data_IF_778925252679
#
_entry.id   IF_778925252679
#
_cell.length_a   1.000
_cell.length_b   1.000
_cell.length_c   1.000
_cell.angle_alpha   90.00
_cell.angle_beta   90.00
_cell.angle_gamma   90.00
#
_symmetry.space_group_name_H-M   'P 1'
#
loop_
_entity.id
_entity.type
_entity.pdbx_description
1 polymer ?
#
# COMPACT_ATOMS: atom_id res chain seq x y z
N UNK A 1 -4.21 2.04 -7.81
CA UNK A 1 -2.82 2.33 -7.55
C UNK A 1 -2.27 4.14 -8.07
N UNK A 2 -2.77 4.28 -9.09
CA UNK A 2 -2.79 5.86 -9.96
C UNK A 2 -3.82 6.47 -9.34
N UNK A 3 -4.98 6.30 -9.61
CA UNK A 3 -6.59 7.35 -9.19
C UNK A 3 -6.66 7.25 -7.86
N UNK A 4 -5.55 6.55 -6.58
CA UNK A 4 -5.70 7.15 -5.06
C UNK A 4 -4.33 8.10 -4.57
N UNK A 5 -3.83 8.69 -5.77
CA UNK A 5 -2.08 8.92 -5.88
C UNK A 5 -1.08 8.54 -5.34
N UNK A 6 -1.46 6.77 -5.15
CA UNK A 6 -0.08 6.26 -4.47
C UNK A 6 0.71 5.73 -5.26
N UNK A 7 0.89 5.77 -6.57
CA UNK A 7 1.88 5.64 -7.74
C UNK A 7 1.52 6.73 -9.02
N UNK A 8 2.66 7.59 -9.58
CA UNK A 8 2.78 8.31 -10.27
C UNK A 8 4.15 7.55 -11.48
N UNK A 9 3.53 7.59 -12.38
CA UNK A 9 4.53 7.22 -13.73
C UNK A 9 5.39 8.80 -13.75
N UNK A 10 6.89 8.40 -14.02
CA UNK A 10 7.90 9.06 -14.24
C UNK A 10 8.70 9.47 -13.76
N UNK A 11 8.34 9.68 -12.06
CA UNK A 11 8.58 9.63 -11.25
C UNK A 11 10.25 8.67 -10.85
N UNK A 12 9.63 7.74 -11.11
CA UNK A 12 10.87 6.50 -10.71
C UNK A 12 11.97 6.64 -11.03
N UNK A 13 12.74 6.68 -10.59
CA UNK A 13 14.73 6.26 -10.90
C UNK A 13 15.56 5.12 -11.04
N UNK A 14 16.11 4.55 -11.37
CA UNK A 14 17.10 3.32 -11.11
C UNK A 14 18.09 3.23 -10.47
N UNK A 15 18.70 5.08 -10.26
CA UNK A 15 20.08 5.39 -9.84
C UNK A 15 19.41 6.59 -9.31
N UNK A 16 20.18 6.60 -7.91
CA UNK A 16 20.32 8.29 -7.28
C UNK A 16 21.81 7.83 -6.79
N UNK A 17 22.66 8.79 -6.92
CA UNK A 17 24.14 9.48 -6.62
C UNK A 17 25.03 8.35 -6.96
N UNK A 18 24.63 7.77 -7.57
CA UNK A 18 25.61 6.65 -8.66
C UNK A 18 25.13 5.19 -7.94
N UNK A 19 24.59 4.91 -7.04
CA UNK A 19 23.70 3.77 -6.23
C UNK A 19 22.36 3.49 -7.06
N UNK A 20 22.34 1.70 -7.14
CA UNK A 20 21.00 1.72 -7.61
C UNK A 20 19.98 1.57 -6.74
N UNK A 21 18.96 1.97 -6.90
CA UNK A 21 17.82 1.49 -6.16
C UNK A 21 17.19 0.72 -5.94
N UNK A 22 16.90 0.57 -4.40
CA UNK A 22 16.14 -1.20 -4.02
C UNK A 22 14.98 -0.99 -4.51
N UNK A 23 14.10 0.39 -3.94
CA UNK A 23 13.12 0.12 -3.96
C UNK A 23 12.45 1.46 -4.04
N UNK A 24 11.19 1.96 -4.59
CA UNK A 24 10.54 2.81 -4.47
C UNK A 24 9.28 2.81 -3.37
N UNK A 25 9.57 3.84 -2.48
CA UNK A 25 8.40 3.71 -1.80
C UNK A 25 7.40 5.23 -1.83
N UNK A 26 6.48 5.00 -1.92
CA UNK A 26 5.00 6.21 -1.89
C UNK A 26 4.08 6.15 -1.00
N UNK A 27 3.75 6.88 -0.50
CA UNK A 27 2.75 7.22 0.48
C UNK A 27 1.96 8.64 0.56
N UNK A 28 0.82 7.81 0.85
CA UNK A 28 -0.74 8.49 0.87
C UNK A 28 -2.08 8.36 2.07
N UNK A 29 -2.15 9.49 2.48
CA UNK A 29 -3.41 9.12 3.55
C UNK A 29 -4.44 9.39 2.93
N UNK A 30 -5.67 8.40 2.63
CA UNK A 30 -6.55 8.67 1.60
C UNK A 30 -7.60 9.65 2.85
N UNK A 31 -8.22 11.02 1.43
CA UNK A 31 -9.10 11.28 1.98
C UNK A 31 -10.73 11.29 1.73
N UNK A 32 -10.43 10.57 0.19
CA UNK A 32 -11.68 10.50 -0.32
C UNK A 32 -12.00 8.76 -0.54
N UNK A 33 -13.24 8.69 -0.27
CA UNK A 33 -13.50 7.37 -1.05
C UNK A 33 -14.43 6.59 -1.77
N UNK A 34 -14.38 5.91 -3.07
CA UNK A 34 -14.75 5.95 -4.78
C UNK A 34 -15.97 4.92 -4.00
N UNK A 35 -17.24 4.98 -4.35
CA UNK A 35 -18.05 3.74 -3.98
C UNK A 35 -18.08 3.10 -5.05
N UNK A 36 -18.72 1.70 -4.68
CA UNK A 36 -19.23 1.02 -6.22
C UNK A 36 -19.87 1.46 -7.44
N UNK A 37 -20.67 2.85 -7.15
CA UNK A 37 -21.38 3.58 -8.20
C UNK A 37 -20.15 4.53 -8.95
N UNK A 38 -18.66 4.38 -8.74
CA UNK A 38 -17.94 5.35 -8.88
C UNK A 38 -18.27 6.84 -8.11
N UNK A 39 -19.31 6.74 -7.16
CA UNK A 39 -18.95 8.36 -6.85
C UNK A 39 -18.29 8.78 -5.69
N UNK A 40 -17.10 10.09 -5.95
CA UNK A 40 -16.21 10.21 -4.64
C UNK A 40 -17.21 10.55 -3.48
N UNK A 41 -16.73 10.21 -2.39
CA UNK A 41 -17.54 10.57 -1.00
C UNK A 41 -15.82 11.10 -0.01
N UNK A 42 -16.20 12.25 0.34
CA UNK A 42 -15.14 12.76 1.13
C UNK A 42 -15.26 12.56 2.80
N UNK A 43 -14.48 13.10 3.45
CA UNK A 43 -14.40 13.06 4.75
C UNK A 43 -15.89 13.16 5.31
N UNK A 44 -16.88 14.50 5.04
CA UNK A 44 -17.84 14.61 5.23
C UNK A 44 -18.81 13.77 5.92
N UNK A 45 -18.70 12.29 5.35
CA UNK A 45 -19.42 11.20 5.55
C UNK A 45 -18.84 10.29 7.01
N UNK A 46 -18.05 10.68 7.23
CA UNK A 46 -17.12 10.29 8.52
C UNK A 46 -16.35 8.82 7.87
N UNK A 47 -15.96 9.06 7.06
CA UNK A 47 -15.03 7.85 6.09
C UNK A 47 -13.57 8.28 7.10
N UNK A 48 -13.41 6.97 7.90
CA UNK A 48 -12.12 6.67 8.68
C UNK A 48 -11.02 6.90 7.21
N UNK A 49 -9.55 7.61 7.76
CA UNK A 49 -8.98 7.76 6.78
C UNK A 49 -7.77 6.89 6.58
N UNK A 50 -7.60 6.17 5.95
CA UNK A 50 -6.43 4.74 5.33
C UNK A 50 -4.99 5.62 5.12
N UNK A 51 -3.90 5.13 5.78
CA UNK A 51 -2.79 5.06 5.39
C UNK A 51 -1.86 4.30 4.38
N UNK A 52 -1.83 4.46 2.97
CA UNK A 52 -1.34 3.80 1.76
C UNK A 52 0.19 3.64 1.69
N UNK A 53 0.74 2.61 2.20
CA UNK A 53 2.38 2.67 1.56
C UNK A 53 2.44 1.65 0.24
N UNK A 54 2.74 2.36 -0.55
CA UNK A 54 2.94 1.19 -1.72
C UNK A 54 4.25 1.18 -1.73
N UNK A 55 5.30 -0.14 -1.76
CA UNK A 55 6.61 -0.28 -1.96
C UNK A 55 6.63 -0.92 -3.49
N UNK A 56 7.15 -0.45 -4.32
CA UNK A 56 7.52 -1.00 -5.23
C UNK A 56 9.30 -1.41 -5.56
N UNK A 57 9.60 -2.61 -5.59
CA UNK A 57 10.89 -3.09 -6.02
C UNK A 57 11.21 -3.37 -7.02
N UNK A 58 12.50 -2.75 -7.40
CA UNK A 58 13.24 -3.20 -8.78
C UNK A 58 13.39 -4.27 -9.22
N UNK A 59 13.69 -4.77 -8.07
CA UNK A 59 14.09 -6.65 -8.92
C UNK A 59 12.72 -7.29 -7.75
N UNK A 60 12.14 -8.32 -9.07
CA UNK A 60 11.26 -9.56 -8.29
C UNK A 60 12.24 -10.72 -7.79
N UNK A 61 11.63 -10.61 -6.46
CA UNK A 61 12.53 -11.36 -5.68
C UNK A 61 11.73 -12.46 -5.41
N UNK A 62 10.71 -12.60 -5.34
CA UNK A 62 8.96 -13.32 -5.03
C UNK A 62 8.70 -13.61 -3.90
N UNK A 63 7.80 -14.15 -3.64
CA UNK A 63 6.49 -13.65 -2.43
C UNK A 63 7.59 -13.60 -0.65
N UNK A 64 8.37 -14.76 -0.94
CA UNK A 64 8.91 -14.72 0.84
C UNK A 64 9.53 -13.21 1.13
N UNK A 65 10.60 -12.76 -0.21
CA UNK A 65 11.10 -11.40 -0.18
C UNK A 65 10.58 -10.45 -0.18
N UNK A 66 9.09 -10.33 -0.59
CA UNK A 66 7.89 -9.45 0.07
C UNK A 66 7.68 -9.64 1.08
N UNK A 67 7.43 -10.85 1.70
CA UNK A 67 6.95 -10.66 3.33
C UNK A 67 8.37 -10.26 4.40
N UNK A 68 9.45 -10.80 3.73
CA UNK A 68 10.43 -9.56 4.74
C UNK A 68 10.50 -8.52 4.54
N UNK A 69 10.18 -7.80 3.36
CA UNK A 69 10.33 -6.86 3.54
C UNK A 69 9.05 -5.84 4.37
N UNK A 70 7.92 -6.67 4.23
CA UNK A 70 7.13 -6.10 5.55
C UNK A 70 7.55 -5.76 6.73
N UNK A 71 7.91 -7.61 7.03
CA UNK A 71 8.10 -7.88 8.55
C UNK A 71 9.43 -7.35 9.19
N UNK A 72 10.38 -7.83 8.30
CA UNK A 72 11.85 -6.63 8.93
C UNK A 72 12.34 -5.69 8.49
N UNK A 73 11.31 -4.91 7.53
CA UNK A 73 11.34 -3.51 7.07
C UNK A 73 10.66 -2.66 8.01
N UNK A 74 9.37 -2.75 7.55
CA UNK A 74 8.36 -1.78 7.92
C UNK A 74 7.52 -2.34 9.17
N UNK A 75 7.70 -3.10 9.05
CA UNK A 75 7.08 -3.90 10.92
C UNK A 75 7.57 -3.36 12.25
N UNK A 76 8.85 -2.97 11.63
CA UNK A 76 9.35 -2.41 12.95
C UNK A 76 9.29 -1.13 13.50
N UNK A 77 9.00 -0.26 12.22
CA UNK A 77 8.78 1.22 12.36
C UNK A 77 7.42 1.54 12.37
N UNK A 78 6.48 0.71 11.76
CA UNK A 78 4.92 0.66 12.29
C UNK A 78 4.41 0.02 13.46
N UNK A 79 5.02 -0.86 13.90
CA UNK A 79 4.68 -1.48 14.93
C UNK A 79 2.83 -1.89 15.47
N UNK A 80 2.37 -2.66 14.12
CA UNK A 80 1.38 -2.99 13.79
C UNK A 80 0.70 -4.19 15.30
N UNK A 81 -0.02 -3.68 15.49
CA UNK A 81 -0.71 -4.47 16.52
C UNK A 81 -1.40 -5.97 15.77
N UNK A 82 -2.16 -5.79 14.85
CA UNK A 82 -2.51 -7.00 13.68
C UNK A 82 -2.03 -7.04 12.45
N UNK A 83 -1.41 -7.77 11.72
CA UNK A 83 -1.33 -8.12 10.34
C UNK A 83 -1.68 -8.68 9.71
N UNK A 84 -2.62 -9.18 8.41
CA UNK A 84 -3.22 -9.80 7.54
C UNK A 84 -2.70 -9.71 6.33
N UNK A 85 -2.37 -10.59 5.86
CA UNK A 85 -1.67 -10.78 4.41
C UNK A 85 -2.62 -11.57 3.77
N UNK A 86 -2.89 -10.32 2.58
CA UNK A 86 -3.98 -10.84 1.54
C UNK A 86 -3.36 -10.94 0.53
N UNK A 87 -3.77 -11.89 -0.11
CA UNK A 87 -2.92 -12.54 -1.55
C UNK A 87 -3.66 -11.60 -3.10
N UNK A 88 -3.27 -10.73 -3.83
CA UNK A 88 -3.55 -10.34 -5.09
C UNK A 88 -4.35 -10.66 -5.95
N UNK A 89 -5.79 -10.12 -6.34
CA UNK A 89 -7.23 -11.06 -6.77
C UNK A 89 -7.95 -12.03 -5.49
N UNK A 90 -7.37 -11.99 -4.38
CA UNK A 90 -8.33 -12.07 -2.85
C UNK A 90 -9.42 -10.93 -2.70
N UNK A 91 -10.65 -11.67 -2.72
CA UNK A 91 -11.85 -10.22 -2.34
C UNK A 91 -12.28 -10.95 -1.35
N UNK A 92 -12.01 -10.18 0.07
CA UNK A 92 -11.93 -10.58 1.44
C UNK A 92 -14.38 -10.75 2.04
N UNK A 93 -14.67 -10.90 2.16
CA UNK A 93 -15.94 -10.62 2.54
C UNK A 93 -16.24 -9.48 3.32
N UNK A 94 -17.73 -8.74 3.24
CA UNK A 94 -17.80 -7.35 4.08
C UNK A 94 -17.45 -7.34 5.53
N UNK A 95 -17.13 -8.34 6.13
CA UNK A 95 -16.96 -8.30 7.66
C UNK A 95 -15.76 -9.56 7.82
N UNK A 96 -14.95 -9.73 6.93
CA UNK A 96 -14.23 -10.88 7.16
C UNK A 96 -12.64 -10.67 7.40
N UNK A 97 -12.57 -9.30 7.95
CA UNK A 97 -11.26 -9.01 8.29
C UNK A 97 -11.16 -8.31 9.42
N UNK A 98 -12.45 -7.90 9.78
CA UNK A 98 -12.93 -7.77 11.45
C UNK A 98 -13.10 -9.00 12.36
N UNK A 99 -13.42 -10.22 12.00
CA UNK A 99 -13.83 -11.29 12.66
C UNK A 99 -13.11 -12.59 12.20
N UNK A 100 -11.68 -11.90 11.70
CA UNK A 100 -10.42 -12.92 12.40
C UNK A 100 -10.24 -13.05 13.28
#
# INVERSE_FOLDING_TARGET
>A
VAAIGAYQEGVAKNVVNGKPVVAHIYEYTTQISVTPSNKIEGAERGIVPVQIIFCLKEKNQKKINSHRWFFNAFGPILQPNVCVLLDVGTMPGPSSIYHL
#
